data_IF_421438002202
#
_entry.id   IF_421438002202
#
_cell.length_a   1.000
_cell.length_b   1.000
_cell.length_c   1.000
_cell.angle_alpha   90.00
_cell.angle_beta   90.00
_cell.angle_gamma   90.00
#
_symmetry.space_group_name_H-M   'P 1'
#
loop_
_entity.id
_entity.type
_entity.pdbx_description
1 polymer ?
#
# COMPACT_ATOMS: atom_id res chain seq x y z
N UNK A 1 43.77 16.51 6.25
CA UNK A 1 44.79 15.86 7.29
C UNK A 1 45.38 16.84 8.64
N UNK A 2 45.30 17.79 8.55
CA UNK A 2 45.77 18.94 9.57
C UNK A 2 44.96 19.31 10.75
N UNK A 3 43.38 18.53 10.52
CA UNK A 3 42.19 18.78 11.73
C UNK A 3 42.14 17.93 12.45
N UNK A 4 42.77 16.51 12.60
CA UNK A 4 42.93 15.56 13.00
C UNK A 4 44.04 15.11 14.27
N UNK A 5 44.10 15.80 15.77
CA UNK A 5 44.78 15.61 16.41
C UNK A 5 44.96 14.23 16.19
N UNK A 6 46.55 14.66 16.23
CA UNK A 6 47.32 12.94 15.32
C UNK A 6 47.27 11.47 16.37
N UNK A 7 46.09 11.47 17.23
CA UNK A 7 46.00 9.67 18.29
C UNK A 7 44.96 9.46 18.02
N UNK A 8 44.43 9.99 16.78
CA UNK A 8 42.79 9.11 16.44
C UNK A 8 43.08 8.79 15.22
N UNK A 9 44.31 8.65 14.13
CA UNK A 9 43.87 8.34 12.84
C UNK A 9 43.57 6.94 12.26
N UNK A 10 42.67 6.97 11.07
CA UNK A 10 41.98 5.79 10.95
C UNK A 10 43.12 4.39 10.52
N UNK A 11 44.26 5.11 10.57
CA UNK A 11 45.05 3.68 10.41
C UNK A 11 45.50 3.00 12.06
N UNK A 12 44.72 3.81 13.07
CA UNK A 12 45.12 3.15 14.11
C UNK A 12 43.88 1.82 14.40
N UNK A 13 42.41 2.37 13.60
CA UNK A 13 40.85 1.64 13.61
C UNK A 13 41.38 0.91 12.89
N UNK A 14 41.85 0.85 11.57
CA UNK A 14 42.25 -0.55 10.45
C UNK A 14 43.23 -1.23 11.35
N UNK A 15 44.07 -1.28 12.13
CA UNK A 15 44.87 -2.45 12.86
C UNK A 15 44.06 -2.87 14.28
N UNK A 16 43.53 -2.17 14.63
CA UNK A 16 42.81 -2.39 15.72
C UNK A 16 41.21 -3.43 15.13
N UNK A 17 41.19 -3.54 14.02
CA UNK A 17 39.78 -4.33 13.67
C UNK A 17 38.49 -3.41 14.05
N UNK A 18 39.05 -1.77 13.91
CA UNK A 18 37.69 -1.09 14.49
C UNK A 18 36.94 -0.44 13.16
N UNK A 19 37.88 -0.23 12.03
CA UNK A 19 37.15 0.51 11.45
C UNK A 19 35.98 0.09 10.57
N UNK A 20 35.91 -1.38 10.40
CA UNK A 20 34.13 -1.66 9.72
C UNK A 20 33.00 -1.24 10.68
N UNK A 21 33.26 -1.20 12.16
CA UNK A 21 32.61 -0.38 12.97
C UNK A 21 32.35 1.06 13.15
N UNK A 22 33.62 1.96 12.61
CA UNK A 22 33.26 2.96 12.42
C UNK A 22 32.91 3.24 10.84
N UNK A 23 33.04 2.63 9.83
CA UNK A 23 32.45 2.69 8.51
C UNK A 23 30.92 2.46 8.24
N UNK A 24 30.68 1.85 9.14
CA UNK A 24 29.00 1.10 9.35
C UNK A 24 28.82 2.47 10.05
N UNK A 25 29.08 2.50 11.58
CA UNK A 25 28.19 3.20 12.07
C UNK A 25 28.21 5.28 11.20
N UNK A 26 29.36 5.59 10.58
CA UNK A 26 29.28 6.73 9.47
C UNK A 26 28.57 6.71 8.66
N UNK A 27 28.37 5.49 8.38
CA UNK A 27 27.59 5.13 6.85
C UNK A 27 25.80 4.98 7.27
N UNK A 28 25.63 4.54 8.68
CA UNK A 28 24.14 4.86 9.64
C UNK A 28 23.83 6.05 9.45
N UNK A 29 25.10 6.88 10.35
CA UNK A 29 24.86 8.24 10.93
C UNK A 29 24.85 9.15 9.32
N UNK A 30 25.58 8.89 8.19
CA UNK A 30 25.62 9.91 6.73
C UNK A 30 24.44 9.26 6.43
N UNK A 31 24.25 8.09 6.19
CA UNK A 31 22.68 8.08 5.61
C UNK A 31 21.10 8.43 6.41
N UNK A 32 21.79 8.43 7.57
CA UNK A 32 20.62 9.48 8.52
C UNK A 32 20.55 10.64 8.23
N UNK A 33 21.60 11.80 8.23
CA UNK A 33 21.84 13.35 8.17
C UNK A 33 21.79 13.54 6.63
N UNK A 34 22.05 12.60 5.77
CA UNK A 34 22.60 13.23 3.94
C UNK A 34 21.17 12.13 3.30
N UNK A 35 20.31 11.31 3.64
CA UNK A 35 19.68 10.95 2.72
C UNK A 35 18.67 12.34 2.48
N UNK A 36 18.88 12.60 0.79
CA UNK A 36 17.82 13.61 0.30
C UNK A 36 16.55 13.60 1.10
N UNK A 37 16.02 13.96 1.10
CA UNK A 37 14.74 13.81 2.04
C UNK A 37 13.95 13.07 0.70
N UNK A 38 13.34 12.04 0.37
CA UNK A 38 12.54 12.35 -0.84
C UNK A 38 11.10 12.71 -0.74
N UNK A 39 10.44 12.76 -1.97
CA UNK A 39 9.18 13.56 -1.72
C UNK A 39 7.67 12.58 -1.12
N UNK A 40 8.40 11.37 -0.15
CA UNK A 40 7.31 10.55 0.30
C UNK A 40 7.52 10.89 1.70
N UNK A 41 8.38 10.91 2.49
CA UNK A 41 8.76 10.85 3.68
C UNK A 41 8.00 11.63 4.31
N UNK A 42 7.07 10.82 5.38
CA UNK A 42 6.08 11.57 6.08
C UNK A 42 4.64 11.11 5.71
N UNK A 43 4.25 11.11 4.47
CA UNK A 43 3.28 11.12 3.86
C UNK A 43 2.39 9.79 4.44
N UNK A 44 1.45 9.45 4.23
CA UNK A 44 0.27 8.47 4.57
C UNK A 44 0.91 7.28 3.53
N UNK A 45 1.47 7.64 2.72
CA UNK A 45 1.47 6.56 1.01
C UNK A 45 3.21 5.73 2.00
N UNK A 46 3.88 6.67 2.17
CA UNK A 46 5.01 6.00 2.39
C UNK A 46 5.21 4.75 2.49
N UNK A 47 4.65 3.79 3.43
CA UNK A 47 4.51 2.41 3.78
C UNK A 47 5.34 1.78 2.75
N UNK A 48 3.94 2.15 2.16
CA UNK A 48 3.36 1.42 0.72
C UNK A 48 4.21 1.74 -0.72
N UNK A 49 4.71 2.65 -0.47
CA UNK A 49 5.42 3.25 -1.65
C UNK A 49 6.64 2.40 -1.46
N UNK A 50 7.10 2.22 -0.57
CA UNK A 50 8.63 1.72 0.36
C UNK A 50 8.92 0.50 -0.02
N UNK A 51 7.40 -0.23 0.68
CA UNK A 51 7.38 -1.87 0.29
C UNK A 51 7.57 -2.09 -0.95
N UNK A 52 6.48 -1.48 -1.72
CA UNK A 52 6.56 -1.84 -3.41
C UNK A 52 7.93 -1.72 -3.98
N UNK A 53 8.58 -0.67 -3.36
CA UNK A 53 9.86 -0.18 -4.07
C UNK A 53 11.06 -1.61 -3.65
N UNK A 54 11.09 -2.05 -2.60
CA UNK A 54 11.69 -2.98 -1.85
C UNK A 54 11.64 -4.19 -2.58
N UNK A 55 10.13 -4.59 -2.94
CA UNK A 55 9.60 -5.52 -3.83
C UNK A 55 9.94 -5.85 -5.11
N UNK A 56 10.57 -4.07 -5.83
CA UNK A 56 10.90 -4.11 -7.23
C UNK A 56 9.10 -4.36 -8.21
N UNK A 57 8.47 -3.75 -7.59
CA UNK A 57 7.02 -3.73 -7.92
C UNK A 57 6.69 -2.10 -8.22
N UNK A 58 7.03 -1.42 -7.97
CA UNK A 58 6.84 0.23 -7.98
C UNK A 58 8.61 1.02 -7.91
N UNK A 59 8.76 1.30 -8.96
CA UNK A 59 10.43 2.16 -8.90
C UNK A 59 9.93 3.51 -8.87
N UNK A 60 10.75 4.08 -8.12
CA UNK A 60 10.99 5.86 -8.49
C UNK A 60 11.29 6.61 -9.66
N UNK A 61 10.96 7.98 -9.80
CA UNK A 61 10.98 8.26 -11.38
C UNK A 61 12.81 9.18 -11.60
N UNK A 62 13.78 8.31 -9.99
CA UNK A 62 15.31 8.81 -10.10
C UNK A 62 15.02 10.23 -9.06
N UNK A 63 16.46 10.24 -8.39
CA UNK A 63 16.87 11.61 -7.96
C UNK A 63 15.30 10.95 -6.18
N UNK A 64 15.54 10.52 -5.82
CA UNK A 64 14.57 9.79 -4.76
C UNK A 64 12.97 11.15 -4.80
N UNK A 65 12.63 10.84 -5.76
CA UNK A 65 11.27 11.34 -6.38
C UNK A 65 10.31 9.76 -6.83
N UNK A 66 9.41 10.06 -6.16
CA UNK A 66 8.43 8.99 -6.41
C UNK A 66 6.78 9.62 -7.07
N UNK A 67 6.79 10.80 -6.74
CA UNK A 67 5.54 11.47 -7.60
C UNK A 67 4.36 11.14 -6.63
N UNK A 68 4.31 11.15 -5.81
CA UNK A 68 2.84 9.99 -5.02
C UNK A 68 1.69 10.50 -5.11
N UNK A 69 1.49 12.13 -5.56
CA UNK A 69 0.07 13.36 -5.86
C UNK A 69 0.12 12.88 -7.25
N UNK A 70 0.72 12.16 -8.06
CA UNK A 70 1.20 12.01 -10.27
C UNK A 70 -0.39 11.36 -9.96
N UNK A 71 -1.17 11.22 -10.94
CA UNK A 71 -2.10 10.48 -11.58
C UNK A 71 -1.47 9.45 -12.25
N UNK A 72 -1.98 8.02 -12.05
CA UNK A 72 -0.96 6.83 -12.42
C UNK A 72 -2.20 6.67 -14.06
N UNK A 73 -1.06 6.10 -15.19
CA UNK A 73 -1.63 5.85 -16.24
C UNK A 73 -2.19 5.03 -16.28
N UNK A 74 -3.33 4.03 -16.96
CA UNK A 74 -3.66 2.62 -17.06
C UNK A 74 -2.66 1.48 -17.85
N UNK A 75 -1.52 1.87 -18.09
CA UNK A 75 -0.59 1.31 -18.74
C UNK A 75 0.31 1.35 -17.44
N UNK A 76 0.48 1.70 -16.60
CA UNK A 76 1.30 1.96 -15.11
C UNK A 76 0.48 1.43 -14.25
N UNK A 77 -0.57 1.31 -14.35
CA UNK A 77 -1.50 0.50 -13.36
C UNK A 77 -1.38 -0.92 -13.95
N UNK A 78 -1.49 -1.48 -15.08
CA UNK A 78 -1.55 -2.67 -15.52
C UNK A 78 0.37 -3.01 -14.95
N UNK A 79 1.26 -2.78 -15.62
CA UNK A 79 2.81 -2.75 -15.60
C UNK A 79 2.61 -3.32 -13.79
N UNK A 80 2.11 -2.29 -13.03
CA UNK A 80 2.18 -2.29 -11.40
C UNK A 80 1.50 -3.86 -10.91
N UNK A 81 0.28 -4.33 -11.33
CA UNK A 81 -0.54 -5.63 -11.14
C UNK A 81 0.00 -6.42 -11.94
N UNK A 82 1.12 -6.68 -13.00
CA UNK A 82 1.41 -7.94 -13.99
C UNK A 82 2.61 -8.19 -12.86
N UNK A 83 3.57 -6.68 -12.33
CA UNK A 83 4.79 -7.35 -11.77
C UNK A 83 4.12 -7.80 -10.25
N UNK A 84 3.60 -7.11 -9.87
CA UNK A 84 2.70 -7.48 -8.35
C UNK A 84 2.04 -8.89 -8.13
N UNK A 85 1.94 -9.47 -9.26
CA UNK A 85 1.36 -11.15 -9.41
C UNK A 85 2.02 -11.88 -10.13
N UNK A 86 2.92 -11.55 -10.52
CA UNK A 86 4.50 -12.35 -11.37
C UNK A 86 3.73 -13.00 -12.64
N UNK A 87 2.89 -12.07 -13.04
CA UNK A 87 1.81 -12.96 -14.30
C UNK A 87 2.52 -13.79 -15.56
N UNK A 88 2.65 -14.56 -16.34
CA UNK A 88 3.65 -15.14 -17.03
C UNK A 88 3.17 -14.24 -18.13
N UNK A 89 3.78 -14.59 -19.46
CA UNK A 89 4.21 -13.91 -20.65
C UNK A 89 2.81 -13.78 -21.81
N UNK A 90 2.01 -12.45 -21.56
CA UNK A 90 0.74 -12.67 -22.55
C UNK A 90 1.37 -12.20 -24.18
N UNK A 91 0.27 -12.31 -25.12
CA UNK A 91 0.27 -12.19 -26.58
C UNK A 91 -0.51 -11.18 -26.94
N UNK A 92 -2.10 -11.10 -25.96
CA UNK A 92 -3.27 -9.99 -26.66
C UNK A 92 -2.25 -8.67 -26.85
N UNK A 93 -2.76 -8.47 -28.17
CA UNK A 93 -2.30 -7.06 -28.14
C UNK A 93 -3.56 -5.68 -28.57
N UNK A 94 -3.19 -4.92 -28.84
CA UNK A 94 -4.71 -3.05 -28.70
C UNK A 94 -3.45 -3.04 -30.23
N UNK A 95 -4.77 -2.15 -30.92
CA UNK A 95 -3.93 -1.44 -31.91
C UNK A 95 -3.47 -0.04 -31.23
N UNK A 96 -3.56 0.61 -30.05
CA UNK A 96 -2.77 1.93 -29.39
C UNK A 96 -1.43 1.02 -28.63
N UNK A 97 -1.38 -0.03 -28.68
CA UNK A 97 -0.31 -0.42 -27.76
C UNK A 97 1.05 0.19 -27.89
N UNK A 98 1.34 0.33 -28.66
CA UNK A 98 2.87 1.25 -29.86
C UNK A 98 2.29 2.64 -28.80
N UNK A 99 1.25 3.47 -28.18
CA UNK A 99 1.01 4.91 -27.91
C UNK A 99 1.75 4.17 -26.35
N UNK A 100 1.72 3.70 -25.62
CA UNK A 100 2.59 2.93 -24.58
C UNK A 100 4.06 2.93 -24.81
N UNK A 101 4.66 3.60 -23.31
CA UNK A 101 5.84 3.19 -23.37
C UNK A 101 6.12 1.87 -23.25
N UNK A 102 7.31 1.46 -24.34
CA UNK A 102 8.30 0.36 -24.49
C UNK A 102 8.32 -0.61 -23.06
N UNK A 103 8.42 -0.14 -21.87
CA UNK A 103 8.46 -0.75 -20.83
C UNK A 103 7.34 -0.90 -20.15
N UNK A 104 5.99 -0.69 -20.50
CA UNK A 104 5.03 -0.34 -20.03
C UNK A 104 4.33 -1.61 -20.84
N UNK A 105 4.68 -2.01 -22.18
CA UNK A 105 3.68 -2.66 -23.03
C UNK A 105 3.66 -4.48 -22.57
N UNK A 106 4.59 -5.10 -21.79
CA UNK A 106 4.35 -6.34 -21.48
C UNK A 106 3.51 -6.41 -20.67
N UNK A 107 3.35 -5.13 -19.56
CA UNK A 107 2.53 -5.22 -18.21
C UNK A 107 0.95 -5.46 -19.09
N UNK A 108 0.91 -4.42 -19.63
CA UNK A 108 -0.42 -4.55 -20.29
C UNK A 108 -0.69 -5.53 -21.28
N UNK A 109 0.40 -6.46 -22.17
CA UNK A 109 -0.05 -7.70 -22.90
C UNK A 109 -0.04 -8.84 -21.62
N UNK A 110 0.27 -8.44 -20.61
CA UNK A 110 0.34 -10.05 -19.26
C UNK A 110 -1.29 -9.74 -18.59
N UNK A 111 -1.19 -8.52 -18.18
CA UNK A 111 -2.53 -8.29 -17.59
C UNK A 111 -3.72 -8.67 -18.42
N UNK A 112 -4.16 -8.13 -19.69
CA UNK A 112 -5.11 -8.50 -20.45
C UNK A 112 -5.55 -9.65 -20.84
N UNK A 113 -3.69 -11.22 -21.29
CA UNK A 113 -4.12 -12.45 -21.38
C UNK A 113 -4.67 -13.43 -20.28
N UNK A 114 -4.21 -12.46 -18.88
CA UNK A 114 -4.92 -13.19 -17.27
C UNK A 114 -6.29 -12.88 -17.37
N UNK A 115 -6.89 -11.80 -18.24
CA UNK A 115 -8.19 -11.45 -17.95
C UNK A 115 -8.66 -10.34 -16.97
N UNK A 116 -7.59 -9.72 -16.54
CA UNK A 116 -7.29 -9.05 -14.93
C UNK A 116 -7.54 -7.45 -15.50
N UNK A 117 -7.20 -7.00 -16.76
CA UNK A 117 -7.78 -5.75 -17.43
C UNK A 117 -8.09 -5.80 -18.42
N UNK A 118 -9.20 -4.95 -19.03
CA UNK A 118 -9.43 -5.62 -20.78
C UNK A 118 -9.22 -3.90 -21.33
N UNK A 119 -9.63 -3.92 -23.07
CA UNK A 119 -9.60 -2.56 -23.45
C UNK A 119 -10.92 -1.66 -23.36
N UNK A 120 -10.94 -0.65 -23.89
CA UNK A 120 -12.32 0.09 -23.95
C UNK A 120 -13.15 0.18 -25.18
N UNK A 121 -12.72 -0.78 -25.69
CA UNK A 121 -13.76 -1.31 -26.89
C UNK A 121 -13.25 -1.00 -28.01
N UNK A 122 -13.32 -1.73 -29.13
CA UNK A 122 -13.10 -1.44 -30.53
C UNK A 122 -11.50 -2.04 -30.68
N UNK A 123 -10.62 -2.55 -30.15
CA UNK A 123 -9.73 -2.96 -30.12
C UNK A 123 -8.76 -2.08 -29.27
N UNK A 124 -9.04 -0.97 -28.95
CA UNK A 124 -8.26 0.07 -28.26
C UNK A 124 -8.07 -0.26 -26.67
N UNK A 125 -7.02 0.25 -25.81
CA UNK A 125 -6.59 0.18 -24.15
C UNK A 125 -6.78 1.69 -23.71
N UNK A 126 -6.10 2.47 -24.54
CA UNK A 126 -5.97 3.59 -23.74
C UNK A 126 -4.97 3.79 -23.00
N UNK A 127 -3.58 3.76 -23.42
CA UNK A 127 -2.37 3.52 -22.45
C UNK A 127 -2.20 4.51 -21.62
N UNK A 128 -2.62 5.67 -22.27
CA UNK A 128 -1.84 6.94 -21.71
C UNK A 128 -2.92 7.77 -20.79
N UNK A 129 -4.31 7.52 -20.92
CA UNK A 129 -5.20 7.92 -19.82
C UNK A 129 -5.33 7.50 -18.22
N UNK A 130 -5.15 8.79 -17.61
CA UNK A 130 -5.07 8.15 -16.29
C UNK A 130 -6.31 7.94 -16.14
N UNK A 131 -6.05 6.39 -14.79
CA UNK A 131 -7.24 5.71 -14.58
C UNK A 131 -7.89 6.27 -13.15
N UNK A 132 -9.28 5.72 -13.23
CA UNK A 132 -10.04 5.89 -12.29
C UNK A 132 -10.13 5.28 -11.02
N UNK A 133 -10.26 5.81 -10.15
CA UNK A 133 -10.61 4.94 -9.04
C UNK A 133 -11.60 3.71 -8.70
N UNK A 134 -12.78 3.64 -9.58
CA UNK A 134 -13.44 2.56 -9.96
C UNK A 134 -12.85 1.76 -11.02
N UNK A 135 -12.34 2.57 -11.67
CA UNK A 135 -11.46 1.34 -13.05
C UNK A 135 -9.88 0.33 -12.07
N UNK A 136 -9.36 1.51 -11.24
CA UNK A 136 -8.58 0.85 -10.14
C UNK A 136 -9.03 -0.53 -9.60
N UNK A 137 -10.33 -0.44 -9.06
CA UNK A 137 -10.65 -1.29 -7.80
C UNK A 137 -11.43 -2.15 -8.76
N UNK A 138 -12.31 -2.39 -9.67
CA UNK A 138 -11.88 -3.25 -10.87
C UNK A 138 -10.87 -4.49 -11.01
N UNK A 139 -10.01 -3.36 -11.60
CA UNK A 139 -8.75 -4.10 -11.85
C UNK A 139 -8.49 -5.18 -10.58
N UNK A 140 -8.30 -4.45 -9.35
CA UNK A 140 -7.52 -4.64 -8.04
C UNK A 140 -9.06 -6.07 -7.78
N UNK A 141 -9.73 -5.71 -8.22
CA UNK A 141 -10.77 -6.46 -7.35
C UNK A 141 -10.79 -8.29 -8.37
N UNK A 142 -10.61 -8.34 -10.00
CA UNK A 142 -9.95 -8.58 -10.85
C UNK A 142 -8.59 -9.81 -10.62
N UNK A 143 -7.78 -9.21 -10.18
CA UNK A 143 -6.24 -9.68 -9.28
C UNK A 143 -6.83 -10.28 -8.63
N UNK A 144 -7.57 -10.08 -7.64
CA UNK A 144 -8.14 -11.33 -6.81
C UNK A 144 -8.64 -12.49 -6.53
N UNK A 145 -9.46 -12.27 -7.96
CA UNK A 145 -10.64 -13.34 -8.48
C UNK A 145 -9.51 -14.30 -9.13
N UNK A 146 -8.46 -13.29 -9.77
CA UNK A 146 -7.50 -14.36 -11.02
C UNK A 146 -6.70 -15.41 -9.80
N UNK A 147 -6.36 -14.90 -8.33
CA UNK A 147 -6.05 -15.77 -7.25
C UNK A 147 -7.30 -16.67 -6.67
N UNK A 148 -8.11 -16.67 -6.93
CA UNK A 148 -8.91 -17.31 -6.19
C UNK A 148 -9.69 -16.94 -5.14
N UNK A 149 -9.15 -15.54 -4.78
CA UNK A 149 -9.90 -14.97 -3.86
C UNK A 149 -11.27 -13.76 -3.52
N UNK A 150 -11.93 -14.08 -2.94
CA UNK A 150 -13.42 -13.33 -3.10
C UNK A 150 -13.77 -12.15 -1.99
N UNK A 151 -13.74 -11.00 -1.84
CA UNK A 151 -14.05 -10.34 -0.82
C UNK A 151 -15.60 -10.30 -0.25
N UNK A 152 -15.70 -9.90 1.29
CA UNK A 152 -17.30 -9.68 1.45
C UNK A 152 -17.66 -8.73 0.62
N UNK A 153 -19.01 -8.77 0.03
CA UNK A 153 -20.32 -7.52 -0.50
C UNK A 153 -20.40 -6.91 0.90
N UNK A 154 -19.52 -5.68 0.78
CA UNK A 154 -20.05 -5.14 2.34
C UNK A 154 -20.31 -3.39 1.70
N UNK A 155 -21.65 -2.83 2.98
CA UNK A 155 -22.58 -1.68 2.87
C UNK A 155 -21.35 -0.46 2.61
N UNK A 156 -21.63 0.06 1.53
CA UNK A 156 -20.65 1.42 1.27
C UNK A 156 -21.31 2.88 2.03
N UNK A 157 -20.34 3.25 2.99
CA UNK A 157 -20.91 4.19 4.01
C UNK A 157 -20.89 5.62 2.93
N UNK A 158 -20.21 5.41 1.91
CA UNK A 158 -19.61 7.23 0.85
C UNK A 158 -20.98 7.56 0.33
N UNK A 159 -20.85 8.98 0.49
CA UNK A 159 -22.06 10.17 0.16
C UNK A 159 -22.39 9.99 -1.44
N UNK A 160 -21.31 9.50 -2.18
CA UNK A 160 -21.52 9.56 -3.48
C UNK A 160 -21.63 8.02 -4.12
N UNK A 161 -21.93 6.74 -3.55
CA UNK A 161 -21.95 5.67 -3.38
C UNK A 161 -22.92 5.23 -4.57
N UNK A 162 -23.79 5.87 -5.00
CA UNK A 162 -24.94 6.09 -6.04
C UNK A 162 -24.26 6.34 -7.67
N UNK A 163 -22.93 7.39 -7.43
CA UNK A 163 -22.12 7.38 -8.82
C UNK A 163 -21.25 6.45 -9.06
N UNK A 164 -21.25 5.35 -7.84
CA UNK A 164 -20.13 3.85 -8.52
C UNK A 164 -21.07 3.12 -9.97
N UNK A 165 -20.60 3.35 -10.69
CA UNK A 165 -21.05 2.16 -11.67
C UNK A 165 -20.76 0.63 -11.49
N UNK A 166 -19.60 0.47 -10.79
CA UNK A 166 -19.04 -1.15 -10.45
C UNK A 166 -19.38 -1.36 -9.21
N UNK A 167 -20.50 -0.93 -8.74
CA UNK A 167 -20.89 -1.13 -7.42
C UNK A 167 -20.16 -2.02 -6.32
N UNK A 168 -20.38 -3.22 -6.71
CA UNK A 168 -20.05 -4.47 -6.38
C UNK A 168 -18.42 -4.76 -6.20
N UNK A 169 -17.75 -4.57 -7.32
CA UNK A 169 -16.21 -4.63 -7.44
C UNK A 169 -15.52 -3.69 -6.15
N UNK A 170 -16.11 -2.42 -5.94
CA UNK A 170 -15.81 -1.50 -4.39
C UNK A 170 -16.66 -1.85 -3.30
N UNK A 171 -17.82 -2.31 -3.48
CA UNK A 171 -17.90 -3.00 -1.79
C UNK A 171 -16.91 -4.12 -1.26
N UNK A 172 -16.54 -5.32 -2.72
CA UNK A 172 -15.57 -6.06 -1.98
C UNK A 172 -14.18 -6.11 -1.56
N UNK A 173 -13.94 -4.43 -2.16
CA UNK A 173 -12.47 -4.10 -1.76
C UNK A 173 -12.39 -3.46 -0.46
N UNK A 174 -13.86 -2.47 -0.47
CA UNK A 174 -13.97 -2.03 0.74
C UNK A 174 -14.19 -2.76 2.36
N UNK A 175 -15.19 -4.10 1.64
CA UNK A 175 -14.92 -5.03 2.98
C UNK A 175 -13.65 -5.86 3.11
N UNK A 176 -12.81 -5.73 2.33
CA UNK A 176 -11.71 -6.08 2.09
C UNK A 176 -10.42 -5.19 2.84
N UNK A 177 -10.92 -4.10 3.14
CA UNK A 177 -10.51 -2.96 3.22
C UNK A 177 -9.23 -2.55 2.39
N UNK A 178 -9.36 -2.81 1.13
CA UNK A 178 -8.39 -2.73 0.27
C UNK A 178 -8.33 -1.13 -0.04
N UNK A 179 -10.37 -0.98 -0.33
CA UNK A 179 -10.14 0.55 -0.56
C UNK A 179 -10.69 1.10 0.80
N UNK A 180 -10.91 2.74 0.56
CA UNK A 180 -11.25 3.75 1.96
C UNK A 180 -11.61 4.82 0.97
N UNK A 181 -12.74 5.52 1.79
CA UNK A 181 -13.02 6.95 0.76
C UNK A 181 -11.98 7.92 0.80
N UNK A 182 -12.08 8.96 0.16
CA UNK A 182 -11.10 10.37 0.18
C UNK A 182 -11.29 10.98 1.36
N UNK A 183 -11.96 11.00 1.99
CA UNK A 183 -12.84 12.38 3.14
C UNK A 183 -13.76 12.45 2.77
N UNK A 184 -14.35 13.46 3.71
CA UNK A 184 -15.19 14.00 3.50
C UNK A 184 -17.27 13.03 3.21
N UNK A 185 -16.37 12.05 3.93
CA UNK A 185 -17.18 10.20 3.52
C UNK A 185 -17.71 10.62 1.93
N UNK A 186 -16.70 10.69 1.12
CA UNK A 186 -16.83 10.34 -0.38
C UNK A 186 -16.00 9.23 -0.95
N UNK A 187 -16.52 8.72 -1.91
CA UNK A 187 -15.53 7.50 -2.68
C UNK A 187 -14.55 8.14 -3.60
N UNK A 188 -15.27 8.94 -4.46
CA UNK A 188 -15.02 9.49 -5.64
C UNK A 188 -14.30 8.81 -7.10
N UNK A 189 -15.68 8.14 -7.45
CA UNK A 189 -15.35 7.27 -8.41
C UNK A 189 -15.01 7.26 -10.02
N UNK A 190 -15.01 8.61 -10.22
CA UNK A 190 -14.56 9.19 -11.48
C UNK A 190 -13.41 10.08 -10.91
N UNK A 191 -12.81 10.19 -9.99
CA UNK A 191 -11.47 10.96 -9.96
C UNK A 191 -10.38 10.09 -10.54
N UNK A 192 -9.00 10.52 -10.40
CA UNK A 192 -8.18 9.99 -11.07
C UNK A 192 -7.67 9.25 -9.56
N UNK A 193 -6.79 8.11 -9.84
CA UNK A 193 -6.23 7.79 -8.86
C UNK A 193 -4.41 7.63 -8.89
N UNK A 194 -4.63 8.09 -7.89
CA UNK A 194 -2.86 8.63 -7.65
C UNK A 194 -1.71 7.67 -7.58
N UNK A 195 -0.23 7.65 -7.42
CA UNK A 195 0.71 6.89 -7.33
C UNK A 195 0.38 6.14 -5.49
N UNK A 196 0.12 7.14 -5.13
CA UNK A 196 0.47 6.59 -3.58
C UNK A 196 -0.76 5.61 -3.27
N UNK A 197 -2.31 6.55 -3.72
CA UNK A 197 -3.72 5.26 -3.56
C UNK A 197 -3.21 4.03 -4.20
N UNK A 198 -2.61 3.98 -5.62
CA UNK A 198 -2.13 3.23 -5.88
C UNK A 198 -1.42 1.84 -5.08
N UNK A 199 -0.26 2.69 -4.91
CA UNK A 199 0.87 1.77 -4.15
C UNK A 199 -0.14 1.27 -3.18
N UNK A 200 -1.02 1.67 -2.09
CA UNK A 200 -1.68 1.50 -0.53
C UNK A 200 -3.02 0.27 -1.49
N UNK A 201 -3.47 0.47 -2.92
CA UNK A 201 -4.37 -0.71 -3.24
C UNK A 201 -3.49 -1.66 -3.77
N UNK A 202 -2.88 -1.70 -3.93
CA UNK A 202 -2.10 -2.96 -4.22
C UNK A 202 -0.80 -3.76 -3.11
N UNK A 203 -0.62 -2.73 -2.47
CA UNK A 203 -0.10 -3.86 -1.24
C UNK A 203 -1.50 -4.16 -0.24
N UNK A 204 -2.33 -3.32 0.03
CA UNK A 204 -3.51 -4.05 0.80
C UNK A 204 -4.06 -5.41 0.18
N UNK A 205 -3.78 -5.25 -1.09
CA UNK A 205 -3.82 -6.35 -2.22
C UNK A 205 -2.97 -7.57 -2.11
N UNK A 206 -2.10 -7.82 -1.79
CA UNK A 206 -0.81 -8.52 -1.98
C UNK A 206 -0.99 -8.86 -0.45
N UNK A 207 -1.41 -8.00 0.38
CA UNK A 207 -1.77 -8.68 1.82
C UNK A 207 -2.66 -9.77 1.70
N UNK A 208 -3.55 -9.45 1.51
CA UNK A 208 -4.69 -10.52 1.32
C UNK A 208 -4.51 -11.55 0.88
N UNK A 209 -3.95 -11.42 -0.73
CA UNK A 209 -3.13 -12.55 -1.32
C UNK A 209 -2.19 -13.65 -0.03
N UNK A 210 -1.26 -12.60 0.36
CA UNK A 210 -0.18 -13.19 1.21
C UNK A 210 -1.00 -14.03 2.42
N UNK A 211 -1.89 -13.89 2.91
CA UNK A 211 -2.37 -14.30 4.04
C UNK A 211 -3.41 -15.03 3.74
N UNK A 212 -3.45 -15.29 2.77
CA UNK A 212 -5.44 -15.97 2.48
C UNK A 212 -6.34 -15.65 3.16
N UNK A 213 -6.44 -14.52 4.00
CA UNK A 213 -7.03 -13.89 4.88
C UNK A 213 -7.86 -12.60 4.12
N UNK A 214 -9.20 -13.22 3.39
CA UNK A 214 -10.38 -12.18 3.82
C UNK A 214 -10.49 -11.90 4.63
N UNK A 215 -9.83 -10.17 4.96
CA UNK A 215 -10.34 -9.69 5.91
C UNK A 215 -11.78 -9.24 6.29
N UNK A 216 -12.16 -10.08 6.75
CA UNK A 216 -13.34 -10.02 7.60
C UNK A 216 -13.23 -8.87 8.60
N UNK A 217 -13.89 -7.78 8.23
CA UNK A 217 -14.47 -6.56 8.93
C UNK A 217 -15.56 -7.12 10.34
N UNK A 218 -14.90 -7.80 10.76
CA UNK A 218 -16.06 -7.77 12.27
C UNK A 218 -16.48 -6.90 13.01
N UNK A 219 -16.06 -5.65 13.09
CA UNK A 219 -16.61 -4.48 13.71
C UNK A 219 -16.07 -3.03 13.40
N UNK A 220 -16.34 -2.05 13.97
CA UNK A 220 -15.58 -0.91 14.05
C UNK A 220 -15.00 -0.81 15.78
N UNK A 221 -14.36 0.44 15.79
CA UNK A 221 -13.60 0.93 17.29
C UNK A 221 -13.18 2.30 17.34
N UNK A 222 -13.99 2.88 18.97
CA UNK A 222 -13.11 4.22 18.28
C UNK A 222 -12.19 4.24 19.87
N UNK A 223 -11.02 4.87 19.76
CA UNK A 223 -10.43 5.03 21.04
C UNK A 223 -10.55 5.87 21.64
N UNK A 224 -11.24 5.80 23.25
CA UNK A 224 -11.32 6.98 24.03
C UNK A 224 -10.08 7.17 24.93
N UNK A 225 -9.28 6.57 25.08
CA UNK A 225 -8.36 6.31 26.03
C UNK A 225 -7.16 7.46 25.41
N UNK A 226 -6.32 8.14 25.99
CA UNK A 226 -5.26 8.76 25.64
C UNK A 226 -4.13 7.98 25.97
N UNK A 227 -3.46 7.68 24.42
CA UNK A 227 -1.98 6.94 24.39
C UNK A 227 -2.40 5.80 24.43
N UNK A 228 -3.45 5.32 24.00
CA UNK A 228 -3.53 3.49 24.06
C UNK A 228 -2.60 2.76 23.34
N UNK A 229 -1.68 1.72 24.09
CA UNK A 229 -0.87 0.90 23.44
C UNK A 229 -1.46 0.62 22.36
N UNK A 230 -0.91 0.57 21.00
CA UNK A 230 -0.83 -0.73 19.78
C UNK A 230 -0.12 -1.33 19.67
N UNK A 231 0.39 -2.99 19.78
CA UNK A 231 1.22 -4.05 20.04
C UNK A 231 1.03 -4.96 18.89
N UNK A 232 1.95 -5.42 18.53
CA UNK A 232 2.27 -6.02 17.13
C UNK A 232 1.56 -7.67 17.20
N UNK A 233 0.91 -7.87 17.64
CA UNK A 233 0.29 -9.10 18.47
C UNK A 233 -0.55 -8.76 19.53
N UNK A 234 -1.53 -9.78 19.81
CA UNK A 234 -2.74 -10.17 20.32
C UNK A 234 -2.06 -11.12 21.64
N UNK A 235 -1.10 -9.60 22.73
CA UNK A 235 -0.75 -9.63 23.89
C UNK A 235 0.36 -8.83 24.73
N UNK A 236 0.23 -8.47 25.76
CA UNK A 236 0.79 -7.71 26.66
C UNK A 236 2.42 -8.26 25.98
N UNK A 237 2.82 -9.34 25.95
CA UNK A 237 4.12 -9.69 25.61
C UNK A 237 4.84 -9.16 23.72
N UNK A 238 3.90 -8.81 23.34
CA UNK A 238 4.28 -8.01 22.07
C UNK A 238 4.83 -6.72 22.11
N UNK A 239 5.40 -6.25 21.25
CA UNK A 239 6.45 -4.76 21.01
C UNK A 239 5.06 -3.95 21.05
N UNK A 240 5.46 -2.86 21.52
CA UNK A 240 4.24 -1.48 21.58
C UNK A 240 4.89 -0.97 19.93
N UNK A 241 3.66 -0.91 19.03
CA UNK A 241 4.37 -0.29 17.63
C UNK A 241 4.13 0.69 17.09
N UNK A 242 2.96 1.42 18.09
CA UNK A 242 2.50 2.96 18.18
C UNK A 242 1.66 3.12 19.15
N UNK A 243 1.60 4.71 19.67
CA UNK A 243 0.06 4.40 20.32
C UNK A 243 -1.40 5.13 19.64
N UNK A 244 -2.34 4.88 20.11
CA UNK A 244 -3.64 5.15 19.38
C UNK A 244 -3.74 6.74 20.00
N UNK A 245 -4.36 7.25 19.33
CA UNK A 245 -4.61 9.15 19.88
C UNK A 245 -6.60 8.54 20.00
N UNK A 246 -6.76 9.66 20.84
CA UNK A 246 -8.06 9.72 21.75
C UNK A 246 -8.74 10.56 20.36
N UNK A 247 -9.99 9.53 20.22
CA UNK A 247 -11.38 9.65 19.00
C UNK A 247 -10.81 8.84 18.02
N UNK A 248 -9.63 8.65 17.87
CA UNK A 248 -9.15 7.72 16.65
C UNK A 248 -10.32 6.59 16.70
N UNK A 249 -10.93 6.38 15.00
CA UNK A 249 -12.17 5.29 15.05
C UNK A 249 -11.03 4.36 13.98
N UNK A 250 -11.57 3.13 14.26
CA UNK A 250 -10.43 2.05 14.04
C UNK A 250 -11.72 0.71 13.26
N UNK A 251 -10.91 0.20 12.01
CA UNK A 251 -11.82 -1.26 12.18
C UNK A 251 -11.21 -2.06 12.61
N UNK A 252 -12.04 -3.02 13.07
CA UNK A 252 -11.27 -4.04 13.91
C UNK A 252 -12.13 -5.28 13.17
N UNK A 253 -10.71 -6.32 12.48
CA UNK A 253 -10.50 -7.50 11.46
C UNK A 253 -10.66 -9.11 12.25
N UNK A 254 -10.26 -8.83 13.66
CA UNK A 254 -10.25 -9.91 14.04
C UNK A 254 -10.06 -9.70 15.64
N UNK A 255 -11.09 -10.55 16.78
CA UNK A 255 -10.88 -10.72 17.85
C UNK A 255 -10.38 -11.59 18.61
N UNK A 256 -9.27 -11.31 19.46
CA UNK A 256 -8.61 -12.94 20.10
C UNK A 256 -8.58 -12.67 21.36
N UNK A 257 -8.67 -13.27 22.59
CA UNK A 257 -8.22 -13.25 23.73
C UNK A 257 -8.26 -12.01 24.22
N UNK A 258 -9.71 -10.94 23.69
CA UNK A 258 -9.50 -9.52 24.75
C UNK A 258 -8.87 -8.46 23.75
N UNK A 259 -8.39 -8.92 22.66
CA UNK A 259 -7.22 -8.04 21.69
C UNK A 259 -8.46 -8.03 20.59
N UNK A 260 -8.39 -7.12 19.72
CA UNK A 260 -8.56 -6.25 18.69
C UNK A 260 -7.74 -5.63 17.62
N UNK A 261 -7.95 -6.89 16.38
CA UNK A 261 -7.08 -6.66 15.48
C UNK A 261 -7.82 -5.08 14.59
N UNK A 262 -6.60 -4.51 14.53
CA UNK A 262 -7.04 -3.17 13.59
C UNK A 262 -6.21 -2.99 12.55
N UNK A 263 -5.13 -3.30 12.41
CA UNK A 263 -4.41 -3.44 11.13
C UNK A 263 -3.73 -4.32 11.33
N UNK A 264 -2.63 -4.32 9.73
CA UNK A 264 -1.70 -6.02 10.29
C UNK A 264 -0.59 -5.91 10.98
N UNK A 265 -0.50 -6.89 12.18
CA UNK A 265 0.40 -6.41 13.48
C UNK A 265 0.06 -5.53 13.91
N UNK A 266 -0.88 -4.64 14.18
CA UNK A 266 -1.42 -3.73 15.38
C UNK A 266 -2.86 -4.29 15.69
N UNK A 267 -2.59 -4.52 17.08
CA UNK A 267 -3.91 -5.10 18.09
C UNK A 267 -4.05 -3.73 19.04
N UNK A 268 -5.23 -3.61 19.63
CA UNK A 268 -4.94 -2.98 20.73
C UNK A 268 -6.22 -3.66 21.55
N UNK A 269 -5.85 -3.74 23.07
CA UNK A 269 -7.12 -4.49 23.87
C UNK A 269 -7.99 -3.95 23.77
N UNK A 270 -9.00 -4.62 23.84
CA UNK A 270 -10.35 -4.83 24.04
C UNK A 270 -11.41 -4.03 26.06
N UNK A 271 -10.71 -3.16 26.18
CA UNK A 271 -10.93 -2.47 27.30
C UNK A 271 -12.40 -0.91 27.58
N UNK A 272 -13.52 -1.45 27.56
CA UNK A 272 -14.79 -0.24 27.51
C UNK A 272 -14.15 0.75 28.09
N UNK A 273 -13.14 0.95 29.27
CA UNK A 273 -12.78 2.14 29.61
C UNK A 273 -12.09 2.74 28.96
N UNK A 274 -11.44 2.25 28.05
CA UNK A 274 -10.27 2.97 26.74
C UNK A 274 -10.55 2.44 25.05
N UNK A 275 -11.69 1.74 25.25
CA UNK A 275 -12.07 1.61 23.80
C UNK A 275 -13.92 0.99 23.89
N UNK A 276 -14.46 2.09 22.39
CA UNK A 276 -15.82 1.71 22.05
C UNK A 276 -15.87 0.48 20.96
N UNK A 277 -15.78 -0.92 21.61
CA UNK A 277 -16.31 -1.70 20.05
C UNK A 277 -17.65 -2.09 20.12
N UNK A 278 -18.03 -1.90 18.79
CA UNK A 278 -18.69 -2.05 17.96
C UNK A 278 -18.86 -3.30 17.24
N UNK A 279 -19.51 -4.26 17.86
CA UNK A 279 -18.94 -5.35 16.85
C UNK A 279 -20.25 -5.57 15.83
N UNK A 280 -19.67 -6.05 14.52
CA UNK A 280 -21.28 -6.36 13.48
C UNK A 280 -21.42 -7.50 13.56
#
# INVERSE_FOLDING_TARGET
>A
HQRWSGKNCPANMINNGQWDAFVNGAGGYYNNLYQPKDDITGGWYEPAIRELNRRGIMAGEGNGVFAPNRAVTRAEFAQLISKSLNLPAGDISFKDLNDANSTLRDGIKRTASAGIIAGRGDGYFDPNTPITREESAIIVNKALQYKGLWGPVANLPFSDKDKIIYKEDVQRLYGLGIVKGKGDNQYDPKGTTTRGETASFILNMLQVIETGSVQNVIGTAQINGIGVNVRSGAGTNYSIVRKASKGEKVTVYEEKNGWLRIETNQWVYNDPSYINYNKR
#
